data_IF_886320879746
#
_entry.id   IF_886320879746
#
_cell.length_a   1.000
_cell.length_b   1.000
_cell.length_c   1.000
_cell.angle_alpha   90.00
_cell.angle_beta   90.00
_cell.angle_gamma   90.00
#
_symmetry.space_group_name_H-M   'P 1'
#
loop_
_entity.id
_entity.type
_entity.pdbx_description
1 polymer ?
#
# COMPACT_ATOMS: atom_id res chain seq x y z
N UNK A 1 -37.45 -19.81 18.14
CA UNK A 1 -36.86 -19.85 16.90
C UNK A 1 -37.43 -18.40 16.24
N UNK A 2 -35.98 -17.39 16.35
CA UNK A 2 -36.19 -16.47 15.22
C UNK A 2 -34.71 -16.55 14.97
N UNK A 3 -34.60 -16.95 13.44
CA UNK A 3 -33.38 -16.95 12.46
C UNK A 3 -32.84 -15.68 12.75
N UNK A 4 -31.85 -15.61 13.29
CA UNK A 4 -30.39 -14.41 13.55
C UNK A 4 -29.54 -15.37 12.61
N UNK A 5 -29.89 -14.85 10.99
CA UNK A 5 -29.30 -14.26 10.02
C UNK A 5 -28.16 -13.34 11.05
N UNK A 6 -27.21 -14.06 10.77
CA UNK A 6 -25.70 -13.08 11.48
C UNK A 6 -25.95 -12.75 9.61
N UNK A 7 -26.22 -11.43 9.21
CA UNK A 7 -25.89 -11.03 7.72
C UNK A 7 -24.38 -10.58 7.54
N UNK A 8 -23.70 -12.07 6.74
CA UNK A 8 -22.47 -10.95 6.28
C UNK A 8 -22.80 -9.79 5.92
N UNK A 9 -21.83 -8.35 6.38
CA UNK A 9 -21.82 -7.70 5.97
C UNK A 9 -20.56 -7.57 4.66
N UNK A 10 -21.18 -8.33 3.76
CA UNK A 10 -20.95 -8.42 2.12
C UNK A 10 -21.89 -7.02 1.36
N UNK A 11 -20.51 -6.45 1.36
CA UNK A 11 -20.68 -4.68 0.51
C UNK A 11 -21.05 -5.66 -1.01
N UNK A 12 -21.86 -5.81 -1.32
CA UNK A 12 -21.95 -6.01 -2.69
C UNK A 12 -21.70 -5.23 -3.92
N UNK A 13 -19.98 -4.98 -4.59
CA UNK A 13 -19.64 -3.96 -5.16
C UNK A 13 -20.56 -3.83 -5.75
N UNK A 14 -21.47 -3.98 -6.71
CA UNK A 14 -22.79 -3.49 -7.79
C UNK A 14 -23.23 -1.95 -6.98
N UNK A 15 -23.89 -2.68 -5.63
CA UNK A 15 -24.71 -1.89 -4.85
C UNK A 15 -23.53 -0.97 -4.60
N UNK A 16 -22.36 -0.84 -4.26
CA UNK A 16 -21.56 0.66 -3.70
C UNK A 16 -21.09 1.16 -5.03
N UNK A 17 -20.70 0.66 -5.79
CA UNK A 17 -20.03 1.37 -7.13
C UNK A 17 -21.20 1.61 -8.50
N UNK A 18 -22.66 1.13 -8.20
CA UNK A 18 -22.86 1.23 -9.29
C UNK A 18 -22.92 0.53 -10.44
N UNK A 19 -22.49 1.48 -11.86
CA UNK A 19 -21.84 1.08 -13.22
C UNK A 19 -20.46 1.06 -13.10
N UNK A 20 -19.71 1.84 -11.83
CA UNK A 20 -18.33 2.36 -12.76
C UNK A 20 -17.76 2.60 -11.10
N UNK A 21 -16.33 1.53 -10.50
CA UNK A 21 -16.04 1.48 -9.42
C UNK A 21 -15.56 3.16 -9.56
N UNK A 22 -14.05 3.00 -11.01
CA UNK A 22 -13.43 4.25 -10.95
C UNK A 22 -13.92 5.55 -11.20
N UNK A 23 -14.88 5.81 -11.71
CA UNK A 23 -16.04 6.48 -11.36
C UNK A 23 -16.29 7.12 -9.97
N UNK A 24 -16.83 6.00 -9.30
CA UNK A 24 -17.67 6.12 -8.10
C UNK A 24 -15.75 6.50 -7.07
N UNK A 25 -14.85 5.79 -7.23
CA UNK A 25 -13.62 6.33 -7.03
C UNK A 25 -13.22 7.99 -7.08
N UNK A 26 -13.36 8.75 -8.20
CA UNK A 26 -13.32 10.15 -8.37
C UNK A 26 -14.18 10.60 -7.94
N UNK A 27 -15.54 10.29 -7.86
CA UNK A 27 -16.47 10.78 -7.02
C UNK A 27 -16.29 11.49 -5.81
N UNK A 28 -15.63 10.44 -5.05
CA UNK A 28 -15.36 9.94 -3.55
C UNK A 28 -14.08 11.40 -3.56
N UNK A 29 -12.62 11.03 -3.95
CA UNK A 29 -11.59 12.28 -4.45
C UNK A 29 -12.60 13.63 -4.61
N UNK A 30 -13.37 13.96 -5.71
CA UNK A 30 -13.95 15.40 -6.02
C UNK A 30 -14.59 16.10 -4.75
N UNK A 31 -15.90 15.17 -3.92
CA UNK A 31 -16.30 15.73 -3.05
C UNK A 31 -15.67 15.96 -2.04
N UNK A 32 -14.68 14.83 -1.42
CA UNK A 32 -13.88 15.41 -0.62
C UNK A 32 -12.80 16.88 -0.34
N UNK A 33 -12.76 16.94 -1.68
CA UNK A 33 -11.98 18.23 -2.20
C UNK A 33 -12.68 19.14 -2.67
N UNK A 34 -14.04 19.22 -2.37
CA UNK A 34 -15.03 19.84 -2.79
C UNK A 34 -15.05 21.40 -2.82
N UNK A 35 -14.15 21.56 -1.56
CA UNK A 35 -13.91 22.95 -0.95
C UNK A 35 -12.93 23.77 -1.51
N UNK A 36 -11.72 23.12 -1.87
CA UNK A 36 -10.91 23.00 -2.83
C UNK A 36 -11.00 23.60 -4.28
N UNK A 37 -11.68 23.11 -4.63
CA UNK A 37 -12.08 23.48 -5.77
C UNK A 37 -13.35 24.61 -5.78
N UNK A 38 -13.39 24.99 -4.86
CA UNK A 38 -14.55 26.66 -4.80
C UNK A 38 -13.18 27.82 -4.36
N UNK A 39 -11.90 27.14 -4.20
CA UNK A 39 -11.06 28.66 -4.01
C UNK A 39 -10.85 29.43 -4.90
N UNK A 40 -10.90 30.88 -4.52
CA UNK A 40 -10.38 31.73 -5.70
C UNK A 40 -9.11 31.54 -6.35
N UNK A 41 -8.49 31.13 -5.44
CA UNK A 41 -6.95 31.41 -5.73
C UNK A 41 -6.54 29.69 -6.18
N UNK A 42 -7.73 28.76 -6.99
CA UNK A 42 -7.52 27.24 -6.71
C UNK A 42 -6.21 27.24 -8.41
N UNK A 43 -6.55 28.00 -9.03
CA UNK A 43 -5.34 27.82 -10.59
C UNK A 43 -4.09 28.63 -10.04
N UNK A 44 -4.33 29.82 -9.42
CA UNK A 44 -2.93 29.96 -9.02
C UNK A 44 -1.96 29.46 -8.24
N UNK A 45 -2.85 28.82 -7.47
CA UNK A 45 -1.93 28.24 -6.09
C UNK A 45 -1.81 27.00 -6.70
N UNK A 46 -2.09 26.04 -7.67
CA UNK A 46 -1.71 24.66 -8.76
C UNK A 46 -0.46 25.28 -9.32
N UNK A 47 -0.81 26.56 -10.21
CA UNK A 47 0.43 26.85 -10.88
C UNK A 47 1.62 27.34 -9.83
N UNK A 48 1.41 27.63 -8.65
CA UNK A 48 2.82 27.61 -7.97
C UNK A 48 2.96 26.16 -7.62
N UNK A 49 2.45 25.49 -7.08
CA UNK A 49 2.72 24.12 -6.86
C UNK A 49 3.40 23.31 -7.99
N UNK A 50 3.14 23.49 -9.38
CA UNK A 50 3.61 23.01 -10.46
C UNK A 50 4.87 23.63 -10.46
N UNK A 51 5.25 24.38 -10.53
CA UNK A 51 6.31 25.56 -10.32
C UNK A 51 7.25 24.74 -9.67
N UNK A 52 7.04 24.46 -8.31
CA UNK A 52 8.04 24.08 -7.04
C UNK A 52 8.21 22.66 -7.28
N UNK A 53 7.05 21.85 -7.87
CA UNK A 53 7.52 20.60 -8.61
C UNK A 53 8.41 20.38 -9.70
N UNK A 54 8.70 21.50 -10.77
CA UNK A 54 9.51 21.64 -12.01
C UNK A 54 10.81 22.07 -11.08
N UNK A 55 11.09 23.14 -10.11
CA UNK A 55 12.39 23.39 -9.49
C UNK A 55 12.54 22.40 -8.30
N UNK A 56 12.31 21.21 -8.33
CA UNK A 56 12.40 20.25 -7.44
C UNK A 56 12.25 20.49 -5.75
N UNK A 57 11.89 21.75 -5.53
CA UNK A 57 11.60 22.19 -4.01
C UNK A 57 10.27 21.60 -3.43
N UNK A 58 10.26 19.99 -2.93
CA UNK A 58 8.83 19.61 -2.78
C UNK A 58 8.78 20.19 -1.41
N UNK A 59 9.77 20.96 -0.12
CA UNK A 59 9.25 21.22 0.65
C UNK A 59 8.46 22.41 0.93
N UNK A 60 8.64 23.36 -0.24
CA UNK A 60 7.34 24.60 -0.47
C UNK A 60 6.61 24.03 -1.00
N UNK A 61 6.57 22.69 -1.66
CA UNK A 61 4.78 22.54 -1.90
C UNK A 61 4.43 22.14 -0.93
N UNK A 62 4.73 21.26 0.37
CA UNK A 62 4.03 20.32 1.88
C UNK A 62 3.96 21.42 2.69
N UNK A 63 5.31 22.19 3.07
CA UNK A 63 5.23 23.17 3.97
C UNK A 63 4.33 24.69 4.04
N UNK A 64 3.76 24.51 3.04
CA UNK A 64 2.59 25.60 2.63
C UNK A 64 1.59 24.60 3.08
N UNK A 65 0.18 25.06 4.30
CA UNK A 65 -1.18 24.20 4.06
C UNK A 65 -1.76 24.63 3.18
N UNK A 66 -1.82 25.64 2.53
CA UNK A 66 -2.71 26.19 1.40
C UNK A 66 -2.63 25.09 0.17
N UNK A 67 -1.31 24.86 0.22
CA UNK A 67 -1.16 23.86 -1.14
C UNK A 67 -1.59 22.60 -0.74
N UNK A 68 -2.08 21.72 0.21
CA UNK A 68 -2.19 20.67 0.34
C UNK A 68 -3.50 20.30 0.19
N UNK A 69 -4.70 20.74 0.31
CA UNK A 69 -6.44 20.58 -0.41
C UNK A 69 -5.77 20.65 -1.77
N UNK A 70 -5.13 21.89 -2.75
CA UNK A 70 -5.43 21.44 -4.25
C UNK A 70 -4.47 20.41 -4.77
N UNK A 71 -3.58 20.49 -4.23
CA UNK A 71 -2.37 19.51 -4.53
C UNK A 71 -3.24 17.96 -4.41
N UNK A 72 -4.02 17.60 -3.54
CA UNK A 72 -4.65 16.33 -3.23
C UNK A 72 -5.75 16.07 -4.34
N UNK A 73 -6.65 17.49 -4.19
CA UNK A 73 -7.41 17.40 -5.54
C UNK A 73 -6.73 17.18 -6.85
N UNK A 74 -6.01 17.40 -7.38
CA UNK A 74 -4.89 17.44 -8.54
C UNK A 74 -4.11 15.97 -8.54
N UNK A 75 -3.58 15.62 -7.91
CA UNK A 75 -3.05 14.64 -7.82
C UNK A 75 -3.08 13.30 -7.18
N UNK A 76 -4.28 13.14 -6.28
CA UNK A 76 -4.75 12.07 -5.59
C UNK A 76 -5.82 11.37 -6.30
N UNK A 77 -6.48 11.89 -7.28
CA UNK A 77 -7.15 10.64 -8.15
C UNK A 77 -7.33 9.56 -9.13
N UNK A 78 -5.97 9.92 -9.66
CA UNK A 78 -5.43 9.26 -10.53
C UNK A 78 -4.63 8.28 -10.43
N UNK A 79 -3.47 8.75 -8.81
CA UNK A 79 -3.33 7.58 -7.44
C UNK A 79 -4.06 6.73 -7.29
N UNK A 80 -5.02 7.24 -6.93
CA UNK A 80 -6.33 6.32 -5.81
C UNK A 80 -6.71 5.45 -7.22
N UNK A 81 -6.91 5.72 -8.22
CA UNK A 81 -7.34 4.57 -9.43
C UNK A 81 -6.47 3.81 -9.44
N UNK A 82 -4.93 4.16 -9.35
CA UNK A 82 -4.07 3.37 -10.00
C UNK A 82 -3.89 2.13 -8.44
N UNK A 83 -4.40 2.76 -7.70
CA UNK A 83 -3.84 2.00 -6.16
C UNK A 83 -5.26 0.76 -5.85
N UNK A 84 -6.36 1.07 -6.09
CA UNK A 84 -7.08 0.72 -6.25
C UNK A 84 -7.07 -0.78 -6.87
N UNK A 85 -6.66 -0.35 -8.48
CA UNK A 85 -6.52 -1.69 -9.77
C UNK A 85 -5.36 -2.43 -9.00
N UNK A 86 -4.39 -2.13 -8.58
CA UNK A 86 -3.36 -2.84 -8.21
C UNK A 86 -3.48 -3.91 -6.95
N UNK A 87 -4.57 -3.11 -5.80
CA UNK A 87 -4.79 -4.15 -4.70
C UNK A 87 -5.97 -4.89 -5.05
N UNK A 88 -6.81 -4.85 -5.98
CA UNK A 88 -8.08 -5.51 -6.50
C UNK A 88 -7.33 -6.38 -7.28
N UNK A 89 -5.97 -6.72 -8.21
CA UNK A 89 -5.80 -7.42 -8.87
C UNK A 89 -4.65 -8.28 -8.97
N UNK A 90 -4.07 -7.60 -7.95
CA UNK A 90 -3.14 -8.64 -7.62
C UNK A 90 -3.02 -9.08 -6.00
N UNK A 91 -3.01 -10.95 -6.19
CA UNK A 91 -3.62 -11.83 -5.17
C UNK A 91 -3.02 -11.62 -3.79
N UNK A 92 -1.64 -10.99 -3.59
CA UNK A 92 -1.09 -10.71 -2.14
C UNK A 92 -1.50 -10.17 -1.81
N UNK A 93 -1.74 -8.38 -2.14
CA UNK A 93 -2.49 -7.23 -2.08
C UNK A 93 -4.36 -7.14 -1.55
N UNK A 94 -4.81 -8.44 -2.60
CA UNK A 94 -6.08 -8.57 -1.76
C UNK A 94 -6.00 -9.52 -0.93
N UNK A 95 -5.47 -10.36 -0.61
CA UNK A 95 -5.12 -11.12 0.61
C UNK A 95 -5.21 -10.58 1.71
N UNK A 96 -4.46 -9.55 1.92
CA UNK A 96 -4.12 -8.78 2.74
C UNK A 96 -5.58 -8.00 3.29
N UNK A 97 -6.13 -7.83 2.18
CA UNK A 97 -7.77 -7.29 2.65
C UNK A 97 -8.92 -8.38 3.04
N UNK A 98 -8.93 -9.39 2.31
CA UNK A 98 -9.58 -10.83 2.10
C UNK A 98 -9.68 -11.59 3.49
N UNK A 99 -8.02 -11.45 4.43
CA UNK A 99 -7.80 -12.10 5.28
C UNK A 99 -8.50 -11.77 6.62
N UNK A 100 -7.61 -12.25 7.89
CA UNK A 100 -7.72 -11.67 8.77
C UNK A 100 -7.93 -10.04 9.42
N UNK A 101 -8.24 -10.27 10.67
CA UNK A 101 -7.57 -8.47 10.76
C UNK A 101 -6.23 -8.31 10.32
N UNK A 102 -6.30 -6.68 9.91
CA UNK A 102 -4.88 -6.55 8.67
C UNK A 102 -4.52 -4.88 9.22
N UNK A 103 -3.22 -4.93 9.44
CA UNK A 103 -2.62 -3.16 9.56
C UNK A 103 -2.01 -3.61 7.90
N UNK A 104 -2.28 -2.33 7.32
CA UNK A 104 -1.30 -2.07 6.28
C UNK A 104 -0.34 -0.26 7.02
N UNK A 105 0.49 -0.46 7.06
CA UNK A 105 1.68 0.71 7.47
C UNK A 105 1.94 1.49 5.65
N UNK A 106 1.08 2.73 5.74
CA UNK A 106 1.30 3.76 4.71
C UNK A 106 2.57 4.72 4.80
N UNK A 107 3.50 4.85 4.45
CA UNK A 107 4.92 5.40 4.13
C UNK A 107 5.07 6.78 3.00
N UNK A 108 4.80 7.87 3.68
CA UNK A 108 3.88 8.91 2.59
C UNK A 108 2.69 9.00 2.06
N UNK A 109 1.87 8.78 3.07
CA UNK A 109 0.40 8.39 2.45
C UNK A 109 -0.67 9.39 2.29
N UNK A 110 0.32 10.76 2.51
CA UNK A 110 -0.74 12.11 3.44
C UNK A 110 -1.90 12.70 2.08
N UNK A 111 -1.36 12.34 0.81
CA UNK A 111 -2.47 13.20 -0.04
C UNK A 111 -3.93 12.01 0.04
N UNK A 112 -3.95 10.88 0.82
CA UNK A 112 -5.03 10.41 0.16
C UNK A 112 -5.65 9.33 -0.80
N UNK A 113 -4.56 9.04 -1.19
CA UNK A 113 -4.75 8.33 -2.54
C UNK A 113 -4.73 6.74 -2.01
N UNK A 114 -3.62 6.61 -1.28
CA UNK A 114 -4.22 4.88 -0.04
C UNK A 114 -5.50 4.83 0.56
N UNK A 115 -5.57 5.88 1.14
CA UNK A 115 -6.76 5.69 1.81
C UNK A 115 -7.84 5.48 1.01
N UNK A 116 -8.17 6.02 0.26
CA UNK A 116 -9.02 6.00 -1.75
C UNK A 116 -9.05 4.35 -1.41
N UNK A 117 -7.86 4.55 -2.35
CA UNK A 117 -7.74 3.15 -3.33
C UNK A 117 -7.51 1.44 -2.53
N UNK A 118 -7.21 1.92 -1.77
CA UNK A 118 -7.51 0.67 -0.82
C UNK A 118 -8.68 0.30 0.36
N UNK A 119 -9.30 1.73 0.38
CA UNK A 119 -10.58 1.38 0.77
C UNK A 119 -11.99 1.03 -0.62
N UNK A 120 -11.30 1.82 -1.50
CA UNK A 120 -12.35 0.68 -2.81
C UNK A 120 -11.91 -0.58 -2.92
N UNK A 121 -11.35 -0.75 -2.73
CA UNK A 121 -10.36 -2.91 -3.06
C UNK A 121 -10.98 -3.24 -1.67
N UNK A 122 -10.70 -2.76 -0.79
CA UNK A 122 -11.97 -3.66 0.67
C UNK A 122 -13.54 -3.23 0.42
N UNK A 123 -14.29 -2.79 -0.87
CA UNK A 123 -15.57 -3.33 -1.03
C UNK A 123 -15.56 -4.37 -1.57
N UNK A 124 -14.54 -4.64 -2.65
CA UNK A 124 -14.30 -6.11 -3.75
C UNK A 124 -14.08 -7.22 -2.25
N UNK A 125 -13.61 -6.79 -1.22
CA UNK A 125 -12.64 -7.46 0.32
C UNK A 125 -14.12 -8.57 0.17
N UNK A 126 -14.36 -9.44 -0.17
CA UNK A 126 -15.40 -10.49 0.70
C UNK A 126 -15.34 -11.21 1.32
N UNK A 127 -15.36 -11.59 2.90
CA UNK A 127 -14.63 -12.49 3.49
C UNK A 127 -15.13 -13.99 2.65
N UNK A 128 -13.93 -14.85 2.36
CA UNK A 128 -14.46 -16.12 1.73
C UNK A 128 -14.36 -17.29 2.88
N UNK A 129 -15.99 -17.52 2.96
CA UNK A 129 -16.85 -18.51 4.01
C UNK A 129 -15.03 -19.78 3.75
N UNK A 130 -14.66 -19.78 5.02
CA UNK A 130 -13.50 -20.98 4.83
C UNK A 130 -14.87 -22.11 5.39
N UNK A 131 -14.89 -22.81 4.13
CA UNK A 131 -16.26 -23.90 3.80
C UNK A 131 -15.13 -24.95 4.94
N UNK A 132 -15.71 -25.63 5.41
CA UNK A 132 -15.61 -26.61 6.53
C UNK A 132 -15.55 -27.75 5.77
N UNK A 133 -14.50 -28.45 5.21
CA UNK A 133 -14.47 -29.62 4.69
C UNK A 133 -14.84 -30.68 5.87
N UNK A 134 -16.05 -31.00 5.99
CA UNK A 134 -16.15 -32.49 6.86
C UNK A 134 -16.14 -33.60 5.75
N UNK A 135 -15.38 -34.30 5.90
CA UNK A 135 -14.97 -35.45 5.64
C UNK A 135 -16.15 -36.31 5.97
N UNK A 136 -17.24 -36.51 4.93
CA UNK A 136 -17.39 -37.60 4.96
C UNK A 136 -17.29 -39.25 4.48
N UNK A 137 -16.94 -39.69 5.47
CA UNK A 137 -16.21 -40.99 4.83
C UNK A 137 -17.69 -41.68 4.21
N UNK A 138 -17.96 -42.44 2.83
CA UNK A 138 -18.70 -43.13 2.56
C UNK A 138 -17.97 -43.82 2.15
N UNK A 139 -17.74 -45.28 2.56
CA UNK A 139 -17.35 -46.82 2.27
C UNK A 139 -18.49 -47.38 1.65
N UNK A 140 -18.21 -47.60 0.03
CA UNK A 140 -18.60 -48.83 -0.86
C UNK A 140 -18.27 -49.15 -1.52
N UNK A 141 -17.42 -50.43 -1.74
CA UNK A 141 -16.89 -51.18 -2.61
C UNK A 141 -17.79 -51.26 -4.23
N UNK A 142 -17.39 -51.32 -4.97
CA UNK A 142 -18.16 -52.22 -6.34
C UNK A 142 -16.76 -52.42 -7.52
N UNK A 143 -16.10 -53.08 -7.43
CA UNK A 143 -15.18 -53.51 -8.93
C UNK A 143 -15.86 -53.86 -10.00
N UNK A 144 -15.32 -53.60 -11.24
CA UNK A 144 -15.37 -54.11 -11.93
C UNK A 144 -14.70 -53.37 -13.47
N UNK A 145 -13.43 -54.53 -13.93
CA UNK A 145 -12.58 -54.15 -14.62
C UNK A 145 -13.59 -54.35 -16.37
N UNK A 146 -12.01 -53.60 -17.57
CA UNK A 146 -11.91 -54.12 -18.81
C UNK A 146 -11.97 -52.55 -19.66
N UNK A 147 -10.85 -52.32 -20.03
CA UNK A 147 -10.32 -53.11 -21.50
C UNK A 147 -10.94 -52.38 -22.73
N UNK A 148 -10.51 -51.17 -23.80
CA UNK A 148 -8.65 -51.64 -24.47
C UNK A 148 -8.58 -50.41 -25.38
N UNK A 149 -7.61 -50.13 -25.83
CA UNK A 149 -7.13 -50.27 -27.25
C UNK A 149 -6.92 -48.58 -27.93
N UNK A 150 -6.34 -47.99 -28.27
CA UNK A 150 -6.22 -47.58 -30.02
C UNK A 150 -5.97 -46.10 -29.83
N UNK A 151 -5.35 -45.18 -30.82
CA UNK A 151 -4.86 -44.91 -31.59
C UNK A 151 -3.97 -43.72 -31.33
N UNK A 152 -2.21 -43.53 -31.31
CA UNK A 152 -1.66 -42.91 -32.65
C UNK A 152 -2.77 -41.49 -33.90
N UNK A 153 -1.75 -40.68 -34.24
CA UNK A 153 -0.83 -39.99 -33.86
C UNK A 153 -0.73 -38.75 -34.84
N UNK A 154 0.55 -37.82 -35.06
CA UNK A 154 0.48 -37.20 -36.07
C UNK A 154 -0.07 -35.43 -35.93
N UNK A 155 1.00 -34.64 -35.42
CA UNK A 155 1.39 -33.59 -36.43
C UNK A 155 1.13 -33.17 -37.55
N UNK A 156 1.25 -31.72 -37.88
CA UNK A 156 1.77 -30.75 -38.45
C UNK A 156 1.14 -29.18 -38.14
N UNK A 157 2.32 -28.63 -38.26
CA UNK A 157 2.78 -27.24 -38.98
C UNK A 157 2.17 -26.27 -39.29
N UNK A 158 2.49 -25.27 -39.86
CA UNK A 158 3.33 -23.78 -39.82
C UNK A 158 2.62 -22.90 -40.37
N UNK A 159 3.08 -21.31 -39.10
CA UNK A 159 2.83 -19.89 -39.98
C UNK A 159 2.74 -18.93 -39.03
N UNK A 160 3.97 -18.54 -38.33
CA UNK A 160 5.12 -17.98 -38.38
C UNK A 160 4.54 -16.41 -39.26
N UNK A 161 4.15 -14.73 -38.77
CA UNK A 161 4.98 -13.91 -39.13
C UNK A 161 5.70 -13.19 -37.94
N UNK A 162 7.13 -13.62 -37.90
CA UNK A 162 8.02 -12.54 -37.15
C UNK A 162 7.71 -10.99 -37.69
N UNK A 163 8.06 -10.19 -36.10
CA UNK A 163 8.85 -9.07 -36.18
C UNK A 163 9.74 -9.10 -35.42
N UNK A 164 11.12 -8.58 -35.63
CA UNK A 164 12.51 -8.60 -35.08
C UNK A 164 11.89 -7.26 -34.31
N UNK A 165 12.57 -7.20 -33.06
CA UNK A 165 14.02 -6.12 -32.30
C UNK A 165 14.87 -6.81 -31.75
N UNK A 166 15.97 -6.68 -31.87
CA UNK A 166 17.69 -7.31 -31.32
C UNK A 166 17.88 -6.67 -30.25
N UNK A 167 18.39 -7.76 -29.44
CA UNK A 167 19.57 -7.48 -28.62
C UNK A 167 19.96 -6.39 -27.43
N UNK A 168 20.55 -6.51 -26.54
CA UNK A 168 20.98 -7.58 -26.15
C UNK A 168 21.81 -8.27 -24.54
N UNK A 169 22.62 -9.40 -24.65
CA UNK A 169 23.64 -9.48 -23.67
C UNK A 169 23.32 -9.18 -21.86
N UNK A 170 23.03 -10.78 -21.92
CA UNK A 170 22.99 -11.31 -19.93
C UNK A 170 24.91 -11.40 -19.86
N UNK A 171 25.02 -10.47 -19.12
CA UNK A 171 26.53 -10.51 -17.95
C UNK A 171 26.12 -11.07 -16.48
N UNK A 172 26.46 -12.45 -16.09
CA UNK A 172 25.92 -12.92 -14.82
C UNK A 172 27.46 -12.40 -14.08
N UNK A 173 27.58 -11.43 -13.00
CA UNK A 173 28.39 -11.15 -11.84
C UNK A 173 27.77 -11.04 -10.48
N UNK A 174 27.86 -12.14 -10.01
CA UNK A 174 27.84 -12.43 -8.42
C UNK A 174 28.60 -11.22 -7.94
N UNK A 175 28.25 -10.57 -7.02
CA UNK A 175 29.69 -9.56 -6.19
C UNK A 175 29.02 -9.30 -4.53
N UNK A 176 29.96 -9.86 -4.14
CA UNK A 176 29.79 -10.32 -2.73
C UNK A 176 30.07 -8.73 -2.29
N UNK A 177 29.18 -8.14 -1.22
CA UNK A 177 29.09 -7.27 0.05
C UNK A 177 29.15 -7.92 0.94
N UNK A 178 30.29 -8.34 1.85
CA UNK A 178 31.17 -8.53 3.06
C UNK A 178 31.30 -7.45 3.92
N UNK A 179 31.00 -7.46 4.99
CA UNK A 179 31.83 -6.39 6.09
C UNK A 179 31.13 -4.66 5.96
N UNK A 180 30.26 -4.23 6.90
CA UNK A 180 30.05 -3.15 7.43
C UNK A 180 29.98 -3.61 8.97
N UNK A 181 30.20 -4.16 9.50
CA UNK A 181 30.31 -4.58 11.10
C UNK A 181 31.07 -3.37 12.02
N UNK A 182 30.20 -2.66 12.45
CA UNK A 182 30.83 -1.43 13.77
C UNK A 182 30.43 -1.89 15.00
N UNK A 183 31.22 -1.74 15.81
CA UNK A 183 31.19 -2.53 16.98
C UNK A 183 30.92 -0.90 18.07
N UNK A 184 29.97 -1.21 18.46
CA UNK A 184 29.96 0.21 19.89
C UNK A 184 31.17 0.31 21.08
N UNK A 185 31.31 1.33 20.77
CA UNK A 185 32.05 2.17 22.31
C UNK A 185 31.34 2.94 23.25
N UNK A 186 31.52 2.40 24.48
CA UNK A 186 31.01 2.53 25.30
C UNK A 186 31.40 4.30 26.46
N UNK A 187 30.45 5.03 26.24
CA UNK A 187 30.55 6.38 27.67
C UNK A 187 29.07 6.89 28.13
N UNK A 188 28.56 7.26 28.78
CA UNK A 188 28.81 6.94 30.57
C UNK A 188 27.46 7.30 31.28
N UNK A 189 27.43 6.83 32.15
CA UNK A 189 25.95 7.00 33.32
C UNK A 189 25.63 8.61 33.54
N UNK A 190 24.54 9.24 33.62
CA UNK A 190 23.88 10.39 34.52
C UNK A 190 22.79 10.01 35.33
N UNK A 191 22.78 9.97 36.44
CA UNK A 191 21.03 9.52 36.68
C UNK A 191 20.33 10.44 36.84
N UNK A 192 18.96 10.23 37.41
CA UNK A 192 17.91 11.15 37.51
C UNK A 192 17.08 10.68 39.05
N UNK A 193 17.05 12.30 39.77
CA UNK A 193 16.70 12.43 40.91
C UNK A 193 14.80 12.26 40.47
N UNK A 194 14.65 11.74 41.84
CA UNK A 194 13.37 12.08 42.59
C UNK A 194 12.19 12.42 41.87
N UNK A 195 11.10 11.31 42.43
CA UNK A 195 10.39 11.01 42.41
C UNK A 195 8.92 11.85 43.24
N UNK A 196 7.54 12.37 42.93
CA UNK A 196 6.75 12.42 44.07
C UNK A 196 5.42 10.86 44.35
N UNK A 197 5.09 10.20 45.03
CA UNK A 197 4.15 9.92 45.56
C UNK A 197 2.75 9.73 44.82
N UNK A 198 2.41 8.29 44.96
CA UNK A 198 1.40 7.66 45.01
C UNK A 198 -0.06 7.74 45.54
N UNK A 199 -1.30 8.48 44.77
CA UNK A 199 -2.51 8.26 45.53
C UNK A 199 -3.32 6.92 44.92
N UNK A 200 -3.56 5.86 45.79
CA UNK A 200 -4.33 4.66 45.74
C UNK A 200 -5.62 5.68 45.52
N UNK A 201 -6.83 4.71 43.98
CA UNK A 201 -7.74 5.06 44.43
C UNK A 201 -8.66 3.70 43.45
N UNK A 202 -9.42 3.26 44.07
CA UNK A 202 -10.33 1.99 44.34
C UNK A 202 -10.27 1.60 43.14
N UNK A 203 -10.17 0.03 42.55
CA UNK A 203 -10.62 -0.63 41.29
C UNK A 203 -11.74 -1.12 41.21
N UNK A 204 -12.88 -0.56 40.61
CA UNK A 204 -14.12 -1.23 40.77
C UNK A 204 -14.06 -1.86 39.06
N UNK A 205 -14.26 -3.11 39.73
CA UNK A 205 -13.88 -4.34 38.29
C UNK A 205 -15.06 -4.25 37.89
N UNK A 206 -15.06 -3.62 36.56
CA UNK A 206 -16.49 -3.62 35.64
C UNK A 206 -15.72 -4.72 34.74
N UNK A 207 -16.71 -5.61 34.23
CA UNK A 207 -16.25 -6.73 33.40
C UNK A 207 -16.19 -6.00 31.73
N UNK A 208 -15.26 -5.35 31.72
CA UNK A 208 -15.28 -5.17 29.89
C UNK A 208 -15.24 -6.60 29.22
N UNK A 209 -16.27 -6.55 28.42
CA UNK A 209 -16.13 -7.63 27.49
C UNK A 209 -14.98 -7.13 26.55
N UNK A 210 -14.30 -7.89 26.45
CA UNK A 210 -13.34 -7.87 25.60
C UNK A 210 -13.78 -7.63 24.05
N UNK A 211 -13.78 -6.13 23.21
CA UNK A 211 -14.24 -5.95 22.20
C UNK A 211 -14.17 -7.37 21.02
N UNK A 212 -15.81 -7.82 20.52
CA UNK A 212 -15.66 -8.54 19.52
C UNK A 212 -14.37 -8.21 18.64
N UNK A 213 -13.18 -8.53 18.14
CA UNK A 213 -12.63 -8.40 16.62
C UNK A 213 -13.21 -8.44 15.97
N UNK A 214 -13.58 -7.59 15.29
CA UNK A 214 -14.48 -8.25 14.06
C UNK A 214 -13.22 -9.02 12.80
N UNK A 215 -13.64 -9.89 12.03
CA UNK A 215 -12.80 -10.91 11.73
C UNK A 215 -11.95 -10.28 10.50
N UNK A 216 -12.45 -9.23 10.00
CA UNK A 216 -12.25 -8.61 8.51
C UNK A 216 -12.07 -7.21 8.79
N UNK A 217 -11.67 -6.64 9.86
CA UNK A 217 -11.43 -5.42 9.88
C UNK A 217 -9.39 -4.83 9.18
N UNK A 218 -9.57 -3.62 8.36
CA UNK A 218 -8.38 -3.22 7.79
C UNK A 218 -8.11 -1.99 8.71
N UNK A 219 -7.00 -2.25 9.21
CA UNK A 219 -6.18 -0.69 9.76
C UNK A 219 -5.41 -0.05 9.11
N UNK A 220 -5.74 1.01 8.26
CA UNK A 220 -4.76 1.96 7.57
C UNK A 220 -4.48 3.11 8.39
N UNK A 221 -2.88 2.77 8.55
CA UNK A 221 -1.92 3.73 9.07
C UNK A 221 -1.19 4.81 8.02
N UNK A 222 -1.56 5.78 8.26
CA UNK A 222 -1.34 6.46 7.23
C UNK A 222 -0.35 7.65 7.99
N UNK A 223 0.98 7.43 7.34
CA UNK A 223 2.57 7.85 8.16
C UNK A 223 2.78 9.44 7.47
N UNK A 224 3.13 10.56 7.63
CA UNK A 224 3.61 11.68 6.53
C UNK A 224 4.31 12.85 7.65
N UNK A 225 5.13 13.10 7.12
CA UNK A 225 5.63 14.48 7.85
C UNK A 225 5.03 15.83 7.93
N UNK A 226 3.78 15.86 7.15
CA UNK A 226 3.13 16.95 6.68
C UNK A 226 1.68 16.18 7.85
N UNK A 227 0.95 17.31 8.50
CA UNK A 227 -0.51 17.16 8.81
C UNK A 227 -1.13 17.27 8.26
N UNK A 228 -1.63 16.05 7.63
CA UNK A 228 -2.63 16.22 6.22
C UNK A 228 -4.23 15.65 6.83
N UNK A 229 -4.26 15.84 8.67
CA UNK A 229 -5.30 15.87 9.03
C UNK A 229 -6.90 16.53 8.40
N UNK A 230 -6.54 17.45 8.06
CA UNK A 230 -7.25 18.73 7.58
C UNK A 230 -8.12 18.29 5.99
N UNK A 231 -7.54 17.22 5.32
CA UNK A 231 -7.33 16.71 4.09
C UNK A 231 -8.21 15.14 4.37
N UNK A 232 -7.59 14.28 5.38
CA UNK A 232 -7.62 13.02 5.59
C UNK A 232 -8.86 12.73 6.40
N UNK A 233 -9.51 13.80 7.33
CA UNK A 233 -10.34 13.18 7.68
C UNK A 233 -11.76 13.88 7.07
N UNK A 234 -12.16 15.06 6.56
CA UNK A 234 -13.00 14.70 5.63
C UNK A 234 -13.49 13.79 4.57
N UNK A 235 -12.03 13.40 4.22
CA UNK A 235 -11.84 12.18 3.25
C UNK A 235 -12.26 10.95 3.07
N UNK A 236 -12.02 10.37 4.21
CA UNK A 236 -11.97 9.65 5.38
C UNK A 236 -13.89 9.43 5.40
N UNK A 237 -14.00 10.44 5.82
CA UNK A 237 -15.80 10.36 6.48
C UNK A 237 -16.36 10.18 4.95
N UNK A 238 -15.91 10.72 3.83
CA UNK A 238 -16.35 10.18 2.44
C UNK A 238 -16.45 8.78 2.35
N UNK A 239 -15.28 8.55 2.16
CA UNK A 239 -15.09 7.25 1.66
C UNK A 239 -15.89 6.17 2.43
N UNK A 240 -15.72 6.43 4.14
CA UNK A 240 -17.08 5.72 4.55
C UNK A 240 -18.10 5.46 4.22
N UNK A 241 -18.97 7.01 4.26
CA UNK A 241 -20.40 7.35 4.02
C UNK A 241 -20.51 6.22 2.31
N UNK A 242 -19.54 6.72 1.52
CA UNK A 242 -19.93 6.31 -0.23
C UNK A 242 -19.65 5.17 -0.34
N UNK A 243 -18.14 3.99 0.32
CA UNK A 243 -18.22 2.88 -0.19
C UNK A 243 -19.13 1.75 0.97
N UNK A 244 -19.76 2.51 2.38
CA UNK A 244 -20.28 1.51 3.49
C UNK A 244 -19.64 0.87 4.25
N UNK A 245 -18.15 1.78 4.66
CA UNK A 245 -17.19 0.45 5.31
C UNK A 245 -17.44 1.82 7.32
N UNK A 246 -18.07 1.11 7.66
CA UNK A 246 -18.30 0.92 8.75
C UNK A 246 -16.66 0.63 9.65
N UNK A 247 -16.54 1.39 11.04
CA UNK A 247 -15.58 1.08 12.01
C UNK A 247 -14.74 -0.33 12.28
N UNK A 248 -16.06 -1.18 12.22
CA UNK A 248 -15.68 -2.82 12.43
C UNK A 248 -15.18 -3.05 10.98
N UNK A 249 -15.02 -2.74 9.58
CA UNK A 249 -14.59 -3.22 8.60
C UNK A 249 -13.20 -2.05 8.57
N UNK A 250 -12.93 -0.47 8.50
CA UNK A 250 -11.70 0.56 7.93
C UNK A 250 -11.88 0.99 9.16
N UNK A 251 -10.70 1.02 9.97
CA UNK A 251 -10.24 1.87 11.30
C UNK A 251 -8.88 2.48 10.32
N UNK A 252 -8.65 3.82 10.40
CA UNK A 252 -7.53 4.96 9.95
C UNK A 252 -7.12 5.38 11.04
N UNK A 253 -5.44 5.26 11.01
CA UNK A 253 -4.79 6.08 12.03
C UNK A 253 -3.68 7.09 11.06
N UNK A 254 -3.41 8.42 11.70
CA UNK A 254 -2.55 9.34 11.01
C UNK A 254 -1.54 9.40 12.29
N UNK A 255 -0.55 9.53 11.81
CA UNK A 255 1.11 9.27 12.08
C UNK A 255 1.91 10.20 12.05
N UNK A 256 1.97 11.97 12.33
CA UNK A 256 2.49 13.10 12.21
C UNK A 256 4.32 12.72 12.69
N UNK A 257 5.41 12.75 11.62
CA UNK A 257 6.75 12.45 11.51
C UNK A 257 7.48 12.30 10.49
N UNK A 258 8.49 12.94 10.59
CA UNK A 258 9.61 12.52 9.74
C UNK A 258 10.13 10.70 9.73
N UNK A 259 9.58 9.88 8.84
CA UNK A 259 10.51 8.68 8.66
C UNK A 259 12.04 8.74 9.31
N UNK A 260 12.95 9.15 8.54
CA UNK A 260 14.10 8.84 8.52
C UNK A 260 14.61 9.24 10.23
N UNK A 261 13.70 10.16 10.51
CA UNK A 261 14.26 10.19 12.04
C UNK A 261 14.62 8.82 13.03
N UNK A 262 13.35 7.73 12.55
CA UNK A 262 13.53 6.75 12.77
C UNK A 262 12.86 6.44 14.32
N UNK A 263 12.07 7.09 14.91
CA UNK A 263 11.05 7.17 15.96
C UNK A 263 10.80 5.48 16.08
N UNK A 264 10.80 5.71 17.66
CA UNK A 264 10.21 4.21 18.28
C UNK A 264 9.00 3.90 17.85
N UNK A 265 7.86 4.71 17.75
CA UNK A 265 6.56 4.89 17.31
C UNK A 265 6.44 4.31 15.60
N UNK A 266 7.07 4.45 15.13
CA UNK A 266 7.51 4.08 13.67
C UNK A 266 7.92 2.82 13.72
N UNK A 267 8.84 2.04 14.05
CA UNK A 267 9.28 1.07 14.56
C UNK A 267 8.62 -0.07 14.91
N UNK A 268 7.66 0.38 15.74
CA UNK A 268 6.70 -0.36 16.66
C UNK A 268 4.83 -0.12 15.77
N UNK A 269 5.07 0.18 14.74
CA UNK A 269 4.14 0.21 13.99
C UNK A 269 4.49 -0.81 12.82
N UNK A 270 5.79 -0.82 12.35
CA UNK A 270 6.47 -1.73 11.43
C UNK A 270 6.33 -3.06 11.85
N UNK A 271 6.35 -3.22 13.19
CA UNK A 271 5.93 -4.61 14.01
C UNK A 271 5.05 -5.20 13.72
N UNK A 272 3.71 -4.19 13.51
CA UNK A 272 2.70 -4.76 13.74
C UNK A 272 2.02 -4.69 12.62
N UNK A 273 2.83 -4.50 11.82
CA UNK A 273 2.11 -4.21 9.88
C UNK A 273 2.37 -5.97 9.27
N UNK A 274 1.14 -5.90 8.47
CA UNK A 274 0.64 -7.12 7.69
C UNK A 274 1.51 -6.53 6.64
N UNK A 275 1.85 -5.40 5.78
CA UNK A 275 1.72 -5.09 4.47
C UNK A 275 2.27 -3.11 4.82
N UNK A 276 3.50 -3.43 4.75
CA UNK A 276 3.98 -1.49 4.32
C UNK A 276 4.04 -1.32 3.35
N UNK A 277 3.67 -0.08 2.58
CA UNK A 277 3.75 0.48 1.65
C UNK A 277 4.78 1.42 1.57
N UNK A 278 5.12 1.65 0.39
CA UNK A 278 6.07 2.90 -0.39
C UNK A 278 5.80 3.15 -1.23
N UNK A 279 4.26 4.22 -1.73
CA UNK A 279 4.18 4.15 -3.15
C UNK A 279 4.43 5.48 -3.43
N UNK A 280 5.06 5.97 -4.43
CA UNK A 280 5.45 7.38 -4.95
C UNK A 280 6.56 8.07 -4.22
N UNK A 281 7.05 7.40 -2.98
CA UNK A 281 8.00 8.11 -1.93
C UNK A 281 8.93 8.06 -2.07
N UNK A 282 8.95 6.48 -2.42
CA UNK A 282 11.12 5.98 -2.27
C UNK A 282 11.95 6.96 -2.99
N UNK A 283 11.66 7.44 -3.99
CA UNK A 283 12.27 8.31 -4.87
C UNK A 283 12.84 9.68 -4.05
N UNK A 284 11.48 10.05 -3.17
CA UNK A 284 12.33 11.24 -2.54
C UNK A 284 13.01 11.23 -1.17
N UNK A 285 12.72 9.94 -1.04
CA UNK A 285 13.68 9.56 0.33
C UNK A 285 15.06 9.45 0.07
N UNK A 286 15.54 8.99 -1.12
CA UNK A 286 16.68 8.50 -1.75
C UNK A 286 17.45 9.82 -2.30
N UNK A 287 16.85 10.91 -1.71
CA UNK A 287 17.93 11.90 -1.42
C UNK A 287 18.77 12.22 -0.72
N UNK A 288 18.29 11.37 0.63
CA UNK A 288 19.28 11.11 1.70
C UNK A 288 19.36 9.69 1.19
N UNK A 289 20.16 9.32 0.64
CA UNK A 289 20.54 7.94 0.36
C UNK A 289 21.35 7.18 1.45
N UNK A 290 22.01 7.88 2.37
CA UNK A 290 22.52 7.61 3.58
C UNK A 290 21.22 7.27 4.77
N UNK A 291 20.41 7.78 5.07
CA UNK A 291 19.59 7.96 6.00
C UNK A 291 18.53 6.98 5.64
N UNK A 292 18.16 7.03 3.87
CA UNK A 292 17.04 6.17 3.64
C UNK A 292 17.57 4.37 3.66
N UNK A 293 18.91 4.44 3.05
CA UNK A 293 19.46 2.92 3.26
C UNK A 293 19.26 2.56 5.01
N UNK A 294 19.47 3.15 5.83
CA UNK A 294 19.68 3.20 7.44
C UNK A 294 17.60 2.55 7.72
N UNK A 295 16.81 3.65 7.25
CA UNK A 295 15.85 3.39 7.08
C UNK A 295 15.19 2.39 6.70
N UNK A 296 15.35 1.72 5.57
CA UNK A 296 14.97 0.30 4.75
C UNK A 296 15.26 -0.93 5.52
N UNK A 297 16.66 -0.80 6.08
CA UNK A 297 17.28 -1.66 7.26
C UNK A 297 16.50 -1.52 8.24
N UNK A 298 16.43 -0.67 9.15
CA UNK A 298 15.78 -1.00 10.38
C UNK A 298 14.06 -1.31 9.83
N UNK A 299 13.36 -0.97 9.03
CA UNK A 299 12.09 -1.53 8.88
C UNK A 299 11.98 -2.86 8.02
N UNK A 300 13.16 -3.35 7.68
CA UNK A 300 13.41 -4.45 7.11
C UNK A 300 13.41 -5.57 8.34
N UNK A 301 14.63 -5.02 9.18
CA UNK A 301 14.55 -5.93 9.93
C UNK A 301 13.28 -5.90 11.53
N UNK A 302 12.40 -5.24 11.30
CA UNK A 302 11.64 -5.20 12.24
C UNK A 302 10.18 -5.68 11.77
N UNK A 303 10.28 -5.93 10.41
CA UNK A 303 9.18 -6.31 9.83
C UNK A 303 8.62 -8.01 10.55
N UNK A 304 7.53 -8.10 10.78
CA UNK A 304 7.46 -9.62 11.19
C UNK A 304 7.55 -10.44 9.98
N UNK A 305 7.92 -11.99 10.26
CA UNK A 305 8.10 -12.95 9.19
C UNK A 305 6.82 -13.23 8.86
N UNK A 306 7.11 -13.07 7.22
CA UNK A 306 5.34 -13.51 6.01
C UNK A 306 4.97 -11.94 6.02
N UNK A 307 5.44 -11.03 6.75
CA UNK A 307 4.69 -9.81 6.16
C UNK A 307 5.22 -9.33 4.63
N UNK A 308 4.56 -8.30 4.24
CA UNK A 308 5.07 -7.68 2.67
C UNK A 308 5.58 -6.04 2.66
N UNK A 309 6.06 -5.93 1.99
CA UNK A 309 6.57 -4.70 1.18
C UNK A 309 6.04 -4.80 0.56
N UNK A 310 5.05 -3.44 -0.18
CA UNK A 310 4.65 -3.44 -1.72
C UNK A 310 5.40 -1.62 -2.19
N UNK A 311 6.05 -1.58 -3.18
CA UNK A 311 6.79 -0.66 -3.75
C UNK A 311 6.44 -0.49 -4.60
N UNK A 312 5.83 1.21 -5.25
CA UNK A 312 5.45 1.33 -6.27
C UNK A 312 6.67 2.99 -6.70
N UNK A 313 6.82 3.02 -7.69
CA UNK A 313 7.10 4.64 -7.75
C UNK A 313 7.38 4.47 -9.24
N UNK A 314 7.85 6.03 -9.58
CA UNK A 314 8.34 6.69 -11.42
C UNK A 314 9.16 5.60 -12.26
N UNK A 315 8.71 4.47 -13.13
CA UNK A 315 9.70 3.69 -13.95
C UNK A 315 10.80 4.48 -14.89
N UNK A 316 10.77 5.74 -14.20
CA UNK A 316 11.90 6.77 -15.06
C UNK A 316 13.10 7.17 -14.29
N UNK A 317 13.27 8.13 -15.49
CA UNK A 317 14.80 8.89 -14.91
C UNK A 317 14.48 8.87 -12.89
N UNK A 318 13.52 9.30 -12.64
CA UNK A 318 13.53 9.52 -11.23
C UNK A 318 13.52 8.75 -10.38
N UNK A 319 13.73 7.84 -10.64
CA UNK A 319 14.55 6.59 -9.59
C UNK A 319 15.72 6.17 -10.16
N UNK A 320 16.19 6.99 -10.80
CA UNK A 320 17.94 6.55 -10.87
C UNK A 320 18.29 6.89 -9.73
N UNK A 321 19.32 6.16 -9.24
CA UNK A 321 20.16 6.55 -8.17
C UNK A 321 21.69 6.58 -8.59
N UNK A 322 22.66 7.37 -7.96
CA UNK A 322 24.16 6.80 -8.40
C UNK A 322 24.67 6.68 -7.59
N UNK A 323 25.55 5.08 -7.70
CA UNK A 323 26.14 5.09 -6.68
C UNK A 323 27.55 5.13 -7.34
N UNK A 324 28.92 5.37 -6.67
CA UNK A 324 29.83 5.51 -7.72
C UNK A 324 29.68 6.46 -9.16
N UNK A 325 30.33 5.48 -9.82
CA UNK A 325 30.25 5.93 -11.46
C UNK A 325 28.73 5.61 -12.08
N UNK A 326 28.18 4.15 -11.39
CA UNK A 326 27.32 3.68 -11.99
C UNK A 326 26.09 3.92 -11.55
N UNK A 327 24.69 4.30 -12.69
CA UNK A 327 23.39 4.54 -11.88
C UNK A 327 22.34 3.02 -12.32
N UNK A 328 21.66 3.20 -10.70
CA UNK A 328 20.62 1.94 -10.59
C UNK A 328 19.48 2.69 -10.80
N UNK A 329 18.29 1.97 -10.53
CA UNK A 329 17.05 1.97 -10.20
C UNK A 329 16.67 1.60 -8.65
N UNK A 330 16.05 2.14 -7.61
CA UNK A 330 16.26 2.28 -6.37
C UNK A 330 15.71 1.16 -5.85
N UNK A 331 14.99 0.47 -6.55
CA UNK A 331 14.48 -1.40 -6.42
C UNK A 331 15.55 -2.17 -6.48
N UNK A 332 17.14 -1.69 -7.08
CA UNK A 332 17.80 -2.79 -7.26
C UNK A 332 18.50 -2.56 -5.83
N UNK A 333 18.59 -2.10 -5.49
CA UNK A 333 18.81 -2.09 -3.48
C UNK A 333 18.52 -3.01 -2.56
N UNK A 334 16.62 -2.97 -2.73
CA UNK A 334 15.46 -3.89 -2.21
C UNK A 334 15.99 -5.01 -2.56
N UNK A 335 16.06 -5.64 -4.08
CA UNK A 335 16.29 -6.54 -4.79
C UNK A 335 18.03 -7.34 -4.01
N UNK A 336 18.33 -6.72 -3.46
CA UNK A 336 19.72 -7.44 -2.90
C UNK A 336 19.58 -8.09 -1.42
N UNK A 337 18.68 -7.48 -0.77
CA UNK A 337 18.12 -7.58 0.47
C UNK A 337 17.65 -9.36 1.26
N UNK A 338 18.74 -9.85 1.55
CA UNK A 338 19.18 -11.32 1.79
C UNK A 338 17.53 -11.78 2.35
N UNK A 339 17.26 -10.56 3.46
CA UNK A 339 15.96 -10.69 4.33
C UNK A 339 14.25 -10.66 3.45
N UNK A 340 14.39 -10.37 2.17
CA UNK A 340 13.23 -10.14 1.32
C UNK A 340 13.40 -11.13 0.73
N UNK A 341 12.22 -11.68 0.28
CA UNK A 341 12.08 -12.17 -0.92
C UNK A 341 10.99 -11.92 -1.81
N UNK A 342 11.59 -12.05 -3.60
CA UNK A 342 10.86 -10.94 -4.37
C UNK A 342 9.43 -12.11 -4.73
N UNK A 343 8.39 -11.65 -4.13
CA UNK A 343 7.02 -12.15 -4.45
C UNK A 343 6.63 -11.66 -5.99
N UNK A 344 6.57 -10.51 -6.31
CA UNK A 344 5.99 -10.13 -7.66
C UNK A 344 7.46 -8.71 -7.81
N UNK A 345 7.27 -9.26 -8.87
CA UNK A 345 8.07 -7.46 -9.71
C UNK A 345 7.90 -7.17 -11.35
N UNK A 346 7.60 -5.73 -11.45
CA UNK A 346 7.55 -5.45 -12.68
C UNK A 346 8.22 -4.15 -13.08
N UNK A 347 9.39 -4.23 -13.80
CA UNK A 347 10.08 -3.09 -14.21
C UNK A 347 9.53 -1.57 -14.56
N UNK A 348 8.87 -2.08 -15.28
CA UNK A 348 7.58 -0.48 -16.25
C UNK A 348 6.29 -1.07 -16.54
N UNK A 349 5.69 -0.53 -15.83
CA UNK A 349 4.16 -0.78 -16.25
C UNK A 349 3.25 0.40 -16.93
N UNK A 350 2.35 1.06 -17.72
CA UNK A 350 1.36 1.85 -17.64
C UNK A 350 0.40 1.47 -16.94
N UNK A 351 0.05 2.23 -16.06
CA UNK A 351 -1.42 2.49 -15.92
C UNK A 351 -2.32 3.73 -16.25
N UNK A 352 -3.18 3.66 -17.32
CA UNK A 352 -4.07 4.47 -18.15
C UNK A 352 -5.42 4.88 -17.60
N UNK A 353 -5.43 5.73 -17.39
CA UNK A 353 -6.94 6.63 -16.72
C UNK A 353 -7.75 6.11 -17.97
N UNK A 354 -9.11 5.70 -18.01
CA UNK A 354 -9.71 5.39 -18.76
C UNK A 354 -10.76 6.83 -19.34
N UNK A 355 -10.63 7.08 -20.70
CA UNK A 355 -10.76 7.97 -21.45
C UNK A 355 -12.67 8.35 -20.83
N UNK A 356 -13.46 7.85 -20.78
CA UNK A 356 -14.68 7.29 -20.24
C UNK A 356 -15.03 8.94 -19.33
N UNK A 357 -13.62 8.40 -18.48
CA UNK A 357 -14.51 9.24 -16.67
C UNK A 357 -14.20 10.57 -16.81
N UNK A 358 -15.15 11.20 -15.66
CA UNK A 358 -15.38 12.32 -15.67
C UNK A 358 -14.53 13.03 -14.46
N UNK A 359 -13.64 14.05 -14.37
CA UNK A 359 -12.86 14.64 -12.93
C UNK A 359 -12.86 16.19 -13.58
N UNK A 360 -13.19 17.27 -12.55
CA UNK A 360 -12.92 18.48 -12.63
C UNK A 360 -11.11 18.99 -13.38
N UNK A 361 -10.33 17.89 -13.07
CA UNK A 361 -8.69 18.34 -13.67
C UNK A 361 -8.65 16.86 -14.58
N UNK A 362 -7.64 17.03 -15.84
CA UNK A 362 -6.77 16.39 -16.60
C UNK A 362 -6.43 15.61 -15.24
N UNK A 363 -7.07 13.69 -15.57
CA UNK A 363 -6.35 13.01 -14.93
C UNK A 363 -4.89 12.97 -15.60
N UNK A 364 -4.04 11.70 -15.17
CA UNK A 364 -2.56 11.79 -15.60
C UNK A 364 -2.43 10.32 -15.62
N UNK A 365 -1.71 9.68 -16.56
CA UNK A 365 -1.26 8.32 -16.98
C UNK A 365 -0.08 8.18 -15.85
N UNK A 366 0.00 7.45 -15.54
CA UNK A 366 1.33 6.52 -14.76
C UNK A 366 2.18 5.60 -15.10
N UNK A 367 3.39 5.80 -15.69
CA UNK A 367 4.42 5.29 -15.54
C UNK A 367 4.75 4.60 -14.21
N UNK A 368 4.82 3.12 -13.61
CA UNK A 368 5.75 2.68 -13.01
C UNK A 368 5.88 1.70 -12.67
N UNK A 369 7.64 1.64 -11.70
CA UNK A 369 7.62 -0.22 -11.56
C UNK A 369 6.77 -0.62 -9.92
N UNK A 370 7.24 -2.08 -9.94
CA UNK A 370 6.21 -2.51 -8.73
C UNK A 370 6.96 -3.95 -8.46
N UNK A 371 7.36 -3.39 -7.13
CA UNK A 371 7.97 -4.64 -6.22
C UNK A 371 6.72 -4.96 -4.68
N UNK A 372 6.80 -6.41 -4.88
CA UNK A 372 6.05 -6.77 -3.55
C UNK A 372 7.57 -8.15 -3.20
N UNK A 373 7.37 -7.56 -2.02
CA UNK A 373 8.69 -8.15 -1.27
C UNK A 373 7.73 -8.89 -0.07
N UNK A 374 7.98 -10.56 0.29
CA UNK A 374 7.55 -10.88 1.71
C UNK A 374 9.25 -10.86 2.43
N UNK A 375 8.80 -10.79 3.79
CA UNK A 375 9.90 -10.72 4.70
C UNK A 375 9.72 -12.27 4.91
N UNK A 376 11.63 -12.62 4.61
CA UNK A 376 11.77 -14.10 5.30
C UNK A 376 11.81 -14.50 6.75
#
# INVERSE_FOLDING_TARGET
MEDKKKAAIANDPKKVFGRSADQHILNVVKESCQEAFNLPSFDTTLQTIKSHFFDRNYDAVFQNPEHLPIYSARYAPSRALCYYHLFREHPVLMKTLEGGPSTILCIGSGAGSELVGISAAMVHANPVPKVKKTKKADKTKGAKAEAEVGAEEMNKDISETKDNDTNGAVEDTTLGMEKLAVTPSESTQEQPSEAPAAAAAAATKTKTKKPKVNKHQVTIVMQDYVDWSPILEPMESVVRSRMVLGPERLQCETEIGNVLDLSEGLLERVAKADLITFMFVLNELFQDKKRTMLLVAKIVAAMPSGAHMLVVDSAGSFSNLKVGERTYMVYMLLDHLKSLEIVYQDDATWYRCPPSLTYPLKLENMRHFVRIYRKL
#
